data_IF_476977350331
#
_entry.id   IF_476977350331
#
_cell.length_a   1.000
_cell.length_b   1.000
_cell.length_c   1.000
_cell.angle_alpha   90.00
_cell.angle_beta   90.00
_cell.angle_gamma   90.00
#
_symmetry.space_group_name_H-M   'P 1'
#
loop_
_entity.id
_entity.type
_entity.pdbx_description
1 polymer ?
#
# COMPACT_ATOMS: atom_id res chain seq x y z
N UNK A 1 1.53 -34.94 6.13
CA UNK A 1 2.12 -33.90 6.60
C UNK A 1 3.11 -33.47 5.40
N UNK A 2 3.99 -33.79 4.23
CA UNK A 2 4.84 -33.94 3.31
C UNK A 2 3.61 -32.48 2.14
N UNK A 3 2.64 -32.52 2.34
CA UNK A 3 1.79 -31.24 1.34
C UNK A 3 1.62 -30.15 1.99
N UNK A 4 1.94 -30.21 2.98
CA UNK A 4 1.74 -28.59 4.10
C UNK A 4 3.14 -27.49 3.43
N UNK A 5 4.47 -28.69 3.00
CA UNK A 5 5.61 -27.87 3.61
C UNK A 5 6.00 -27.27 1.51
N UNK A 6 5.59 -28.02 0.95
CA UNK A 6 5.09 -27.46 -0.46
C UNK A 6 4.16 -26.15 -0.87
N UNK A 7 3.00 -26.35 -0.17
CA UNK A 7 2.32 -25.08 -0.59
C UNK A 7 3.25 -23.51 0.32
N UNK A 8 3.78 -23.65 1.27
CA UNK A 8 4.55 -22.23 1.78
C UNK A 8 5.65 -22.22 1.03
N UNK A 9 6.26 -23.32 1.10
CA UNK A 9 8.01 -23.45 -0.22
C UNK A 9 7.68 -22.80 -0.96
N UNK A 10 6.87 -22.81 -1.96
CA UNK A 10 6.54 -22.28 -3.37
C UNK A 10 5.81 -20.62 -3.25
N UNK A 11 4.66 -20.50 -2.36
CA UNK A 11 4.58 -19.33 -2.37
C UNK A 11 5.52 -18.50 -1.85
N UNK A 12 6.69 -18.89 -0.58
CA UNK A 12 7.43 -17.99 -0.44
C UNK A 12 8.98 -17.71 -1.65
N UNK A 13 8.71 -18.96 -2.49
CA UNK A 13 9.96 -18.37 -3.60
C UNK A 13 9.20 -17.67 -4.76
N UNK A 14 7.76 -18.17 -5.00
CA UNK A 14 7.66 -16.96 -6.26
C UNK A 14 7.11 -15.69 -5.71
N UNK A 15 7.60 -15.06 -4.26
CA UNK A 15 6.90 -13.38 -3.93
C UNK A 15 8.44 -12.81 -3.97
N UNK A 16 9.36 -13.77 -3.30
CA UNK A 16 10.84 -13.68 -3.27
C UNK A 16 11.55 -13.03 -5.06
N UNK A 17 10.86 -13.82 -5.83
CA UNK A 17 11.38 -13.74 -7.16
C UNK A 17 10.60 -12.67 -7.60
N UNK A 18 9.42 -12.10 -7.70
CA UNK A 18 8.85 -11.01 -7.88
C UNK A 18 8.88 -9.57 -7.52
N UNK A 19 9.42 -9.61 -6.40
CA UNK A 19 9.98 -8.50 -5.66
C UNK A 19 11.28 -7.31 -6.44
N UNK A 20 12.00 -7.84 -7.85
CA UNK A 20 13.16 -7.17 -8.07
C UNK A 20 12.41 -6.22 -9.36
N UNK A 21 11.21 -6.20 -9.88
CA UNK A 21 10.80 -5.54 -10.35
C UNK A 21 9.78 -4.74 -10.65
N UNK A 22 9.28 -4.53 -9.23
CA UNK A 22 8.17 -3.92 -9.21
C UNK A 22 8.68 -2.40 -8.31
N UNK A 23 9.70 -1.57 -8.41
CA UNK A 23 9.66 -0.38 -8.47
C UNK A 23 8.33 0.72 -8.75
N UNK A 24 7.50 0.36 -7.88
CA UNK A 24 6.05 1.28 -7.47
C UNK A 24 6.91 2.74 -7.33
N UNK A 25 7.13 3.45 -8.86
CA UNK A 25 7.78 4.91 -8.68
C UNK A 25 5.97 5.59 -8.44
N UNK A 26 5.47 6.32 -7.20
CA UNK A 26 4.62 7.11 -7.39
C UNK A 26 4.74 7.62 -8.68
N UNK A 27 3.76 7.88 -9.06
CA UNK A 27 3.78 8.26 -10.87
C UNK A 27 4.53 10.02 -10.72
N UNK A 28 4.54 10.94 -11.97
CA UNK A 28 4.80 11.50 -11.62
C UNK A 28 3.79 12.65 -11.55
N UNK A 29 4.20 13.34 -10.38
CA UNK A 29 3.50 15.13 -10.02
C UNK A 29 2.51 15.36 -11.27
N UNK A 30 1.51 16.05 -11.14
CA UNK A 30 0.91 17.26 -12.19
C UNK A 30 1.43 18.32 -12.09
N UNK A 31 2.50 19.05 -11.38
CA UNK A 31 3.17 19.92 -11.72
C UNK A 31 4.64 19.79 -12.27
N UNK A 32 5.23 20.58 -13.08
CA UNK A 32 6.57 20.40 -13.29
C UNK A 32 7.44 21.52 -12.66
N UNK A 33 7.00 21.56 -11.67
CA UNK A 33 7.60 22.86 -10.05
C UNK A 33 7.90 21.73 -8.80
N UNK A 34 7.30 20.52 -9.14
CA UNK A 34 7.36 20.13 -7.46
C UNK A 34 8.23 18.61 -7.70
N UNK A 35 9.38 19.15 -8.15
CA UNK A 35 10.66 17.94 -7.78
C UNK A 35 10.83 17.67 -5.99
N UNK A 36 10.90 18.40 -5.46
CA UNK A 36 10.02 17.75 -4.13
C UNK A 36 9.33 17.34 -3.10
N UNK A 37 7.51 17.29 -3.97
CA UNK A 37 6.72 16.33 -3.72
C UNK A 37 7.14 14.83 -4.10
N UNK A 38 7.65 15.41 -5.30
CA UNK A 38 8.16 13.84 -6.55
C UNK A 38 9.36 13.16 -5.29
N UNK A 39 10.12 13.58 -4.78
CA UNK A 39 10.91 13.45 -3.66
C UNK A 39 10.37 12.59 -2.24
N UNK A 40 9.76 13.49 -1.94
CA UNK A 40 8.88 12.73 -0.94
C UNK A 40 8.13 11.92 -0.81
N UNK A 41 7.56 11.87 -1.95
CA UNK A 41 6.60 10.40 -2.42
C UNK A 41 7.45 9.04 -2.75
N UNK A 42 8.69 9.67 -3.34
CA UNK A 42 9.47 8.43 -3.46
C UNK A 42 10.14 7.53 -2.40
N UNK A 43 10.53 9.03 -1.18
CA UNK A 43 10.89 8.37 0.17
C UNK A 43 9.90 7.94 0.92
N UNK A 44 8.44 8.20 0.76
CA UNK A 44 7.47 7.25 1.36
C UNK A 44 7.14 6.54 1.02
N UNK A 45 7.15 6.10 -0.20
CA UNK A 45 7.10 4.93 -0.92
C UNK A 45 8.26 3.72 -0.87
N UNK A 46 9.47 4.14 -0.76
CA UNK A 46 10.88 3.47 -0.09
C UNK A 46 10.67 2.79 1.51
N UNK A 47 10.25 3.79 2.10
CA UNK A 47 9.84 2.93 3.64
C UNK A 47 8.64 2.59 3.67
N UNK A 48 7.40 2.41 2.87
CA UNK A 48 6.60 1.55 2.60
C UNK A 48 7.28 -0.14 2.57
N UNK A 49 8.12 0.15 1.31
CA UNK A 49 8.91 -1.05 0.74
C UNK A 49 9.46 -1.28 1.78
N UNK A 50 10.02 -0.16 2.24
CA UNK A 50 11.19 -1.72 3.52
C UNK A 50 10.39 -2.23 5.02
N UNK A 51 8.67 -1.55 4.77
CA UNK A 51 7.86 -1.45 5.69
C UNK A 51 7.25 -3.41 5.50
N UNK A 52 7.12 -3.19 4.27
CA UNK A 52 6.46 -4.41 3.93
C UNK A 52 7.46 -5.63 3.57
N UNK A 53 8.53 -5.78 3.34
CA UNK A 53 9.91 -6.46 3.37
C UNK A 53 10.42 -7.17 4.90
N UNK A 54 10.17 -6.29 6.04
CA UNK A 54 10.52 -6.37 7.18
C UNK A 54 8.49 -7.36 7.53
N UNK A 55 7.11 -6.96 7.61
CA UNK A 55 6.76 -8.10 7.58
C UNK A 55 6.88 -9.15 7.04
N UNK A 56 7.45 -9.23 5.89
CA UNK A 56 7.39 -10.77 4.88
C UNK A 56 8.62 -11.76 5.63
N UNK A 57 9.43 -11.18 6.39
CA UNK A 57 10.15 -11.33 7.22
C UNK A 57 9.59 -11.67 8.66
N UNK A 58 8.61 -11.26 9.39
CA UNK A 58 8.17 -11.50 10.00
C UNK A 58 7.13 -13.24 9.59
N UNK A 59 6.38 -13.14 8.39
CA UNK A 59 6.21 -14.20 8.38
C UNK A 59 6.94 -15.44 7.68
N UNK A 60 8.25 -15.48 7.02
CA UNK A 60 9.60 -16.44 7.45
C UNK A 60 9.54 -16.95 8.56
N UNK A 61 9.80 -16.12 9.73
CA UNK A 61 10.52 -16.26 10.82
C UNK A 61 9.37 -17.16 11.59
N UNK A 62 7.96 -16.62 11.67
CA UNK A 62 6.91 -17.69 12.29
C UNK A 62 6.91 -18.78 11.23
N UNK A 63 7.32 -18.79 10.10
CA UNK A 63 7.27 -20.51 9.40
C UNK A 63 8.45 -21.39 10.17
N UNK A 64 9.41 -20.42 10.71
CA UNK A 64 10.90 -21.43 11.18
C UNK A 64 10.38 -21.47 12.65
N UNK A 65 8.80 -20.84 13.07
CA UNK A 65 8.66 -20.77 14.53
C UNK A 65 9.53 -20.00 15.78
N UNK A 66 10.21 -18.99 15.13
CA UNK A 66 11.44 -18.14 15.61
C UNK A 66 10.78 -16.61 16.14
N UNK A 67 9.87 -17.21 17.32
CA UNK A 67 8.95 -15.85 17.75
C UNK A 67 9.72 -14.42 17.99
N UNK A 68 11.10 -14.78 18.34
CA UNK A 68 11.47 -13.39 18.88
C UNK A 68 11.95 -12.75 17.87
N UNK A 69 13.05 -13.25 16.58
CA UNK A 69 12.93 -12.53 15.35
C UNK A 69 12.03 -12.08 14.61
N UNK A 70 10.82 -12.85 14.62
CA UNK A 70 9.47 -12.33 14.05
C UNK A 70 8.51 -11.21 14.62
N UNK A 71 9.17 -10.97 16.16
CA UNK A 71 8.65 -9.73 17.17
C UNK A 71 9.66 -8.59 16.52
N UNK A 72 10.50 -8.65 16.63
CA UNK A 72 11.96 -7.82 16.16
C UNK A 72 11.51 -7.45 14.40
N UNK A 73 11.45 -8.41 14.10
CA UNK A 73 11.09 -7.78 12.60
C UNK A 73 9.76 -6.98 12.41
N UNK A 74 8.96 -7.58 13.04
CA UNK A 74 7.23 -6.60 13.20
C UNK A 74 7.35 -5.77 14.09
N UNK A 75 8.38 -5.22 15.32
CA UNK A 75 8.57 -3.70 15.18
C UNK A 75 9.07 -3.01 14.10
N UNK A 76 10.47 -3.19 13.73
CA UNK A 76 11.12 -3.11 12.71
C UNK A 76 10.05 -2.34 11.64
N UNK A 77 9.28 -3.33 10.94
CA UNK A 77 8.16 -2.95 10.08
C UNK A 77 7.42 -2.01 10.77
N UNK A 78 6.72 -2.20 11.66
CA UNK A 78 5.82 -0.71 12.21
C UNK A 78 6.70 0.75 12.24
N UNK A 79 8.18 0.53 12.40
CA UNK A 79 8.57 1.44 12.30
C UNK A 79 8.42 2.30 10.93
N UNK A 80 9.20 1.64 10.04
CA UNK A 80 9.09 2.06 8.67
C UNK A 80 7.48 1.94 8.09
N UNK A 81 6.83 1.68 8.84
CA UNK A 81 5.34 2.09 7.66
C UNK A 81 4.92 3.43 8.69
N UNK A 82 5.08 3.79 10.15
CA UNK A 82 5.07 5.31 10.72
C UNK A 82 5.88 6.28 10.38
N UNK A 83 7.23 5.88 9.44
CA UNK A 83 7.92 7.29 8.78
C UNK A 83 7.00 6.87 7.72
N UNK A 84 6.65 5.95 6.66
CA UNK A 84 5.79 6.46 5.44
C UNK A 84 5.07 6.73 5.90
N UNK A 85 3.90 6.82 6.43
CA UNK A 85 2.72 7.58 6.75
C UNK A 85 2.84 9.13 7.14
N UNK A 86 4.23 9.28 7.77
CA UNK A 86 4.50 10.60 8.76
C UNK A 86 5.58 11.28 6.75
N UNK A 87 6.09 10.63 6.05
CA UNK A 87 5.95 11.17 4.91
C UNK A 87 5.05 11.72 3.94
N UNK A 88 4.14 10.57 3.93
CA UNK A 88 2.59 10.85 3.34
C UNK A 88 1.49 11.88 3.77
N UNK A 89 1.82 12.60 4.93
CA UNK A 89 1.35 13.57 5.50
C UNK A 89 1.81 14.48 5.08
N UNK A 90 3.22 14.83 4.81
CA UNK A 90 3.54 16.24 4.25
C UNK A 90 3.41 16.46 2.90
N UNK A 91 3.04 15.08 1.67
CA UNK A 91 2.16 14.87 0.76
C UNK A 91 1.35 15.64 0.59
N UNK A 92 0.76 15.25 1.27
CA UNK A 92 -0.94 14.95 1.45
C UNK A 92 -1.46 16.74 1.96
N UNK A 93 -0.18 17.58 2.89
CA UNK A 93 -0.79 18.79 3.31
C UNK A 93 -0.29 19.85 2.36
N UNK A 94 1.10 19.12 1.07
CA UNK A 94 0.95 20.14 0.16
C UNK A 94 0.11 19.58 -1.21
N UNK A 95 -0.64 18.73 -1.34
CA UNK A 95 -1.34 18.67 -2.30
C UNK A 95 -2.53 19.33 -2.43
N UNK A 96 -2.81 19.44 -4.23
CA UNK A 96 -3.99 21.11 -4.53
C UNK A 96 -5.25 20.66 -3.95
N UNK A 97 -6.04 21.28 -3.61
CA UNK A 97 -7.38 20.88 -3.21
C UNK A 97 -8.00 21.13 -4.58
N UNK A 98 -7.06 20.60 -5.87
CA UNK A 98 -7.92 20.19 -7.06
C UNK A 98 -8.88 19.35 -7.24
N UNK A 99 -9.51 19.36 -8.30
CA UNK A 99 -10.93 18.25 -8.33
C UNK A 99 -10.49 17.14 -9.16
N UNK A 100 -10.64 16.06 -8.84
CA UNK A 100 -10.27 15.04 -9.50
C UNK A 100 -11.65 14.42 -11.12
N UNK A 101 -11.58 14.49 -11.67
CA UNK A 101 -12.31 14.58 -12.59
C UNK A 101 -12.36 12.99 -13.12
N UNK A 102 -13.21 11.99 -12.75
CA UNK A 102 -13.76 10.90 -13.01
C UNK A 102 -14.70 10.54 -14.49
N UNK A 103 -13.84 10.52 -15.74
CA UNK A 103 -14.45 10.38 -16.82
C UNK A 103 -13.71 9.40 -17.61
N UNK A 104 -13.73 8.52 -17.21
CA UNK A 104 -12.99 6.99 -18.06
C UNK A 104 -13.65 6.94 -20.01
N UNK A 105 -12.76 6.95 -20.89
CA UNK A 105 -12.61 7.14 -22.01
C UNK A 105 -12.85 5.69 -23.13
N UNK A 106 -12.48 4.54 -22.14
CA UNK A 106 -12.39 3.63 -22.94
C UNK A 106 -12.62 2.26 -22.27
N UNK A 107 -12.72 1.22 -21.89
CA UNK A 107 -13.22 0.15 -21.03
C UNK A 107 -11.95 -0.45 -20.36
N UNK A 108 -10.72 0.27 -20.62
CA UNK A 108 -9.59 -0.03 -19.63
C UNK A 108 -9.57 1.08 -18.70
N UNK A 109 -9.86 2.19 -18.95
CA UNK A 109 -10.06 3.59 -17.77
C UNK A 109 -11.11 2.89 -17.08
N UNK A 110 -12.27 2.19 -17.55
CA UNK A 110 -13.46 1.91 -16.79
C UNK A 110 -13.36 1.08 -15.68
N UNK A 111 -12.64 0.20 -16.13
CA UNK A 111 -12.42 -1.19 -15.40
C UNK A 111 -11.74 -0.23 -14.41
N UNK A 112 -10.44 0.37 -14.34
CA UNK A 112 -9.73 1.21 -13.30
C UNK A 112 -10.39 1.64 -12.75
N UNK A 113 -11.52 2.53 -12.71
CA UNK A 113 -11.92 3.37 -11.86
C UNK A 113 -13.22 2.35 -11.06
N UNK A 114 -13.39 1.28 -11.64
CA UNK A 114 -14.53 0.51 -10.75
C UNK A 114 -13.57 -0.54 -10.08
N UNK A 115 -12.76 -0.89 -10.59
CA UNK A 115 -11.49 -1.43 -9.25
C UNK A 115 -11.60 -0.75 -8.26
N UNK A 116 -10.86 0.73 -8.61
CA UNK A 116 -10.43 1.66 -7.55
C UNK A 116 -11.69 1.65 -6.18
N UNK A 117 -13.10 2.41 -6.89
CA UNK A 117 -14.36 2.30 -5.84
C UNK A 117 -14.85 0.93 -5.28
N UNK A 118 -14.57 -0.40 -5.85
CA UNK A 118 -14.84 -1.51 -5.51
C UNK A 118 -13.51 -1.93 -4.06
N UNK A 119 -12.25 -1.14 -4.28
CA UNK A 119 -11.85 -1.03 -3.01
C UNK A 119 -11.77 -0.17 -1.73
N UNK A 120 -12.15 0.91 -2.44
CA UNK A 120 -12.41 1.63 -1.27
C UNK A 120 -13.92 1.41 -0.60
N UNK A 121 -14.90 0.91 -1.42
CA UNK A 121 -16.43 0.52 -0.80
C UNK A 121 -15.76 -0.80 0.25
N UNK A 122 -14.99 -1.69 -0.31
CA UNK A 122 -14.69 -2.65 0.93
C UNK A 122 -14.21 -1.89 2.21
N UNK A 123 -13.02 -1.06 2.54
CA UNK A 123 -12.37 -0.18 3.25
C UNK A 123 -13.78 0.85 3.58
N UNK A 124 -14.93 0.82 3.65
CA UNK A 124 -16.03 2.20 3.57
C UNK A 124 -15.15 3.44 3.79
N UNK A 125 -13.99 3.67 2.71
CA UNK A 125 -13.89 4.90 2.50
C UNK A 125 -15.26 5.47 1.39
N UNK A 126 -14.78 6.78 1.49
CA UNK A 126 -15.79 7.54 0.29
C UNK A 126 -14.57 8.08 -1.11
N UNK A 127 -15.09 7.97 -2.37
CA UNK A 127 -14.33 8.31 -3.18
C UNK A 127 -13.71 9.83 -3.03
N UNK A 128 -12.50 9.85 -3.24
CA UNK A 128 -11.54 10.84 -3.13
C UNK A 128 -12.35 12.13 -4.38
N UNK A 129 -12.71 13.22 -3.85
CA UNK A 129 -13.00 14.54 -4.96
C UNK A 129 -11.64 15.44 -5.43
N UNK A 130 -11.01 15.28 -5.12
CA UNK A 130 -9.76 15.78 -5.15
C UNK A 130 -8.41 15.05 -4.41
N UNK A 131 -7.20 15.42 -5.49
CA UNK A 131 -5.87 15.39 -5.43
C UNK A 131 -5.41 14.90 -4.08
N UNK A 132 -6.05 16.27 -2.84
CA UNK A 132 -5.81 16.17 -1.78
C UNK A 132 -6.44 14.97 -1.01
N UNK A 133 -7.35 14.93 -1.17
CA UNK A 133 -8.01 13.79 -0.91
C UNK A 133 -7.55 12.47 -1.14
N UNK A 134 -7.42 12.25 -2.46
CA UNK A 134 -6.50 10.95 -2.61
C UNK A 134 -5.47 11.24 -2.90
N UNK A 135 -4.36 12.11 -1.89
CA UNK A 135 -3.16 11.78 -0.97
C UNK A 135 -3.50 11.15 -0.36
N UNK A 136 -4.27 11.89 1.06
CA UNK A 136 -4.76 11.60 2.18
C UNK A 136 -5.53 10.17 2.05
N UNK A 137 -5.50 9.83 1.01
CA UNK A 137 -6.39 8.33 1.13
C UNK A 137 -4.42 7.64 1.50
N UNK A 138 -3.98 7.32 0.93
CA UNK A 138 -2.51 6.69 1.24
C UNK A 138 -2.03 6.76 2.80
N UNK A 139 -2.24 7.95 3.51
CA UNK A 139 -2.33 8.16 5.35
C UNK A 139 -3.17 7.38 5.96
N UNK A 140 -4.52 7.45 5.35
CA UNK A 140 -5.58 6.78 5.62
C UNK A 140 -5.40 5.04 5.69
N UNK A 141 -5.24 4.93 4.69
CA UNK A 141 -4.84 2.78 4.12
C UNK A 141 -3.95 2.25 5.08
N UNK A 142 -2.71 3.02 5.11
CA UNK A 142 -2.03 2.49 5.68
C UNK A 142 -1.81 3.07 7.52
N UNK A 143 -2.19 3.94 7.71
CA UNK A 143 -2.79 3.97 9.87
C UNK A 143 -3.65 2.88 9.96
N UNK A 144 -4.50 2.48 8.99
CA UNK A 144 -5.69 1.32 9.26
C UNK A 144 -4.28 -0.50 9.15
N UNK A 145 -3.11 -0.15 8.44
CA UNK A 145 -3.03 -1.54 8.31
C UNK A 145 -1.73 -1.27 9.56
N UNK A 146 -1.22 -0.47 10.12
CA UNK A 146 -0.15 0.13 11.13
C UNK A 146 -1.36 -0.46 12.36
N UNK A 147 -2.47 -0.13 12.65
CA UNK A 147 -3.40 -0.56 13.53
C UNK A 147 -3.70 -1.59 14.03
N UNK A 148 -3.83 -2.55 12.91
CA UNK A 148 -4.11 -3.78 12.44
C UNK A 148 -2.75 -4.89 12.78
N UNK A 149 -1.66 -4.28 12.80
CA UNK A 149 -0.50 -4.89 13.10
C UNK A 149 0.20 -4.54 13.99
N UNK A 150 -0.31 -3.77 14.81
CA UNK A 150 -0.07 -3.33 16.35
C UNK A 150 -0.78 -4.10 16.90
N UNK A 151 -2.19 -4.20 16.92
CA UNK A 151 -3.27 -5.03 17.76
C UNK A 151 -2.95 -6.86 17.64
N UNK A 152 -2.48 -6.95 16.52
CA UNK A 152 -2.04 -8.57 16.28
C UNK A 152 -0.60 -9.26 17.20
N UNK A 153 -0.70 -9.81 17.61
CA UNK A 153 0.23 -10.91 18.10
C UNK A 153 0.43 -12.54 17.45
N UNK A 154 1.51 -12.66 17.12
CA UNK A 154 1.57 -14.09 16.68
C UNK A 154 2.38 -14.78 17.49
N UNK A 155 2.11 -15.69 17.83
CA UNK A 155 3.10 -16.98 18.31
C UNK A 155 3.34 -18.26 17.45
N UNK A 156 3.07 -18.11 16.41
CA UNK A 156 3.65 -19.25 15.33
C UNK A 156 2.75 -20.56 15.34
N UNK A 157 1.75 -20.55 15.40
CA UNK A 157 0.55 -21.41 16.40
C UNK A 157 -0.46 -21.46 15.14
N UNK A 158 -1.08 -22.41 14.89
CA UNK A 158 -2.44 -22.38 14.02
C UNK A 158 -3.47 -21.37 14.69
N UNK A 159 -3.55 -21.24 15.71
CA UNK A 159 -4.36 -20.10 16.04
C UNK A 159 -4.29 -18.60 15.68
N UNK A 160 -3.39 -18.94 15.01
CA UNK A 160 -2.80 -16.73 14.75
C UNK A 160 -3.02 -16.97 13.37
N UNK A 161 -3.55 -18.03 12.20
CA UNK A 161 -3.98 -17.69 11.21
C UNK A 161 -5.02 -17.17 10.77
N UNK A 162 -6.17 -16.81 11.13
CA UNK A 162 -7.35 -15.80 11.38
C UNK A 162 -6.50 -14.14 11.21
N UNK A 163 -5.58 -13.86 12.30
CA UNK A 163 -4.90 -12.60 12.56
C UNK A 163 -3.69 -12.51 11.17
N UNK A 164 -3.35 -13.70 10.49
CA UNK A 164 -2.06 -13.17 9.41
C UNK A 164 -3.24 -13.31 8.21
N UNK A 165 -4.14 -13.76 8.26
CA UNK A 165 -5.04 -13.70 6.98
C UNK A 165 -6.00 -12.50 6.95
N UNK A 166 -5.59 -11.70 7.94
CA UNK A 166 -6.43 -10.09 8.58
C UNK A 166 -4.97 -9.47 7.30
N UNK A 167 -3.88 -9.74 8.31
CA UNK A 167 -2.79 -8.66 8.33
C UNK A 167 -2.30 -8.88 6.34
N UNK A 168 -2.66 -10.05 5.72
CA UNK A 168 -2.01 -10.16 4.74
C UNK A 168 -3.40 -9.62 3.69
N UNK A 169 -4.16 -9.72 3.92
CA UNK A 169 -5.38 -8.77 3.35
C UNK A 169 -5.24 -7.78 3.19
N UNK A 170 -4.89 -6.73 4.29
CA UNK A 170 -4.92 -5.52 5.02
C UNK A 170 -3.24 -4.94 4.07
N UNK A 171 -2.56 -5.28 3.79
CA UNK A 171 -1.46 -5.39 3.16
C UNK A 171 -2.12 -5.29 1.48
N UNK A 172 -2.26 -6.40 0.74
CA UNK A 172 -2.91 -6.90 -0.28
C UNK A 172 -4.08 -5.00 -0.78
N UNK A 173 -4.72 -5.19 -0.13
CA UNK A 173 -5.55 -3.94 -0.23
C UNK A 173 -4.95 -2.53 -0.02
N UNK A 174 -3.94 -2.27 0.52
CA UNK A 174 -3.45 -1.02 0.54
C UNK A 174 -1.63 -1.15 -0.59
N UNK A 175 -0.85 -2.39 -0.94
CA UNK A 175 -1.15 -2.45 -2.70
C UNK A 175 -1.63 -2.08 -3.84
N UNK A 176 -3.14 -2.85 -3.74
CA UNK A 176 -4.10 -2.61 -4.83
C UNK A 176 -4.26 -1.11 -5.19
N UNK A 177 -4.51 -0.86 -3.51
CA UNK A 177 -5.26 1.15 -4.04
C UNK A 177 -4.07 1.82 -4.02
N UNK A 178 -2.98 1.28 -3.45
CA UNK A 178 -1.43 2.48 -4.26
C UNK A 178 -1.68 2.36 -5.61
N UNK A 179 -1.76 1.10 -6.48
CA UNK A 179 -1.40 1.00 -8.15
C UNK A 179 -2.46 1.81 -8.51
N UNK A 180 -4.14 2.00 -8.38
CA UNK A 180 -5.06 2.32 -8.68
C UNK A 180 -5.19 3.39 -8.49
N UNK A 181 -4.82 4.13 -7.16
CA UNK A 181 -4.51 5.78 -6.83
C UNK A 181 -3.27 6.03 -7.99
N UNK A 182 -2.66 5.89 -8.20
CA UNK A 182 -1.26 6.13 -9.37
C UNK A 182 -1.95 6.24 -10.32
N UNK A 183 -2.63 5.07 -10.81
CA UNK A 183 -3.43 5.20 -11.99
C UNK A 183 -5.06 6.25 -12.15
N UNK A 184 -5.51 6.44 -11.60
CA UNK A 184 -6.82 7.15 -11.46
C UNK A 184 -5.58 9.23 -11.43
N UNK A 185 -4.70 8.53 -10.64
CA UNK A 185 -3.81 10.53 -10.56
C UNK A 185 -3.29 10.59 -11.79
N UNK A 186 -3.09 9.20 -13.19
CA UNK A 186 -3.26 9.70 -14.07
C UNK A 186 -3.55 9.73 -14.69
N UNK A 187 -5.08 9.33 -15.10
CA UNK A 187 -6.10 9.61 -15.65
C UNK A 187 -6.41 10.98 -15.47
N UNK A 188 -6.55 11.35 -14.64
CA UNK A 188 -7.55 12.79 -14.42
C UNK A 188 -6.36 14.01 -14.49
N UNK A 189 -4.85 13.69 -14.51
CA UNK A 189 -4.04 14.45 -15.37
C UNK A 189 -4.70 14.78 -16.80
N UNK A 190 -4.85 13.95 -17.44
CA UNK A 190 -4.94 13.87 -19.19
C UNK A 190 -5.82 14.86 -19.43
N UNK A 191 -7.26 15.07 -18.56
CA UNK A 191 -8.21 15.33 -18.94
C UNK A 191 -8.17 17.24 -19.30
N UNK A 192 -8.92 17.41 -20.56
CA UNK A 192 -9.51 18.74 -20.86
C UNK A 192 -10.16 19.37 -19.63
N UNK A 193 -9.66 20.38 -18.58
CA UNK A 193 -10.63 20.73 -17.72
C UNK A 193 -9.95 21.20 -16.68
N UNK A 194 -8.28 20.80 -16.24
CA UNK A 194 -7.59 20.93 -14.55
C UNK A 194 -7.13 22.31 -14.59
N UNK A 195 -7.49 22.59 -15.46
CA UNK A 195 -6.48 24.41 -15.24
C UNK A 195 -7.96 25.42 -15.03
N UNK A 196 -7.49 24.97 -13.15
CA UNK A 196 -8.31 26.35 -12.57
C UNK A 196 -7.53 26.33 -11.38
#
# INVERSE_FOLDING_TARGET
MRLIKCLLCAGSLLVLAGLSSLQAAAGPSFDADRKELEKISASAGAELHRGIQKFHEVLMYLALRDTLHATEAKAVALEHFNESVALFKKVSETAANRKIVYQPRDDREKEILSSFQARLKELDIAVPGTEKQLAELAVTVMTRHIHLLERSSFKATQADYPSLRKALRSQALLLDLGILSSMIWSLSANQPGGSG
#
